data_IF_214357000312
#
_entry.id   IF_214357000312
#
_cell.length_a   1.000
_cell.length_b   1.000
_cell.length_c   1.000
_cell.angle_alpha   90.00
_cell.angle_beta   90.00
_cell.angle_gamma   90.00
#
_symmetry.space_group_name_H-M   'P 1'
#
loop_
_entity.id
_entity.type
_entity.pdbx_description
1 polymer ?
#
# COMPACT_ATOMS: atom_id res chain seq x y z
N UNK A 1 18.89 43.64 21.46
CA UNK A 1 19.19 44.46 20.27
C UNK A 1 18.00 43.46 19.72
N UNK A 2 16.84 43.05 19.51
CA UNK A 2 16.26 41.87 19.28
C UNK A 2 14.68 42.74 18.97
N UNK A 3 14.22 43.91 18.77
CA UNK A 3 12.95 44.40 17.77
C UNK A 3 12.84 45.04 16.90
N UNK A 4 12.77 44.53 15.06
CA UNK A 4 12.01 44.91 14.58
C UNK A 4 12.84 43.95 13.23
N UNK A 5 11.74 43.00 12.99
CA UNK A 5 11.48 42.36 11.43
C UNK A 5 9.88 41.95 11.84
N UNK A 6 9.14 42.18 12.38
CA UNK A 6 7.76 41.93 12.51
C UNK A 6 6.63 42.89 11.62
N UNK A 7 6.75 43.47 11.06
CA UNK A 7 5.97 44.68 10.43
C UNK A 7 5.93 45.19 8.88
N UNK A 8 6.31 43.59 8.21
CA UNK A 8 5.93 44.27 7.11
C UNK A 8 5.36 43.29 6.00
N UNK A 9 4.56 42.15 6.07
CA UNK A 9 3.65 41.52 5.99
C UNK A 9 2.37 41.40 5.92
N UNK A 10 1.97 42.64 6.92
CA UNK A 10 0.22 42.51 6.76
C UNK A 10 -0.29 43.70 6.12
N UNK A 11 -0.11 43.65 5.08
CA UNK A 11 -0.40 45.16 4.33
C UNK A 11 -0.81 44.91 2.99
N UNK A 12 -1.46 43.66 2.43
CA UNK A 12 -1.85 43.46 1.16
C UNK A 12 -3.17 42.36 0.88
N UNK A 13 -3.70 42.80 2.22
CA UNK A 13 -5.33 42.17 1.61
C UNK A 13 -5.93 43.31 1.66
N UNK A 14 -5.86 44.40 1.66
CA UNK A 14 -7.03 45.75 1.45
C UNK A 14 -7.13 46.33 -0.09
N UNK A 15 -7.60 46.23 -1.34
CA UNK A 15 -7.22 46.93 -2.57
C UNK A 15 -8.38 46.52 -3.24
N UNK A 16 -9.64 47.02 -3.17
CA UNK A 16 -10.20 47.04 -3.87
C UNK A 16 -9.74 47.60 -5.84
N UNK A 17 -10.10 46.87 -6.61
CA UNK A 17 -9.82 47.07 -8.18
C UNK A 17 -11.04 45.75 -8.67
N UNK A 18 -11.76 46.12 -9.21
CA UNK A 18 -12.86 45.83 -10.35
C UNK A 18 -11.80 45.75 -11.34
N UNK A 19 -11.51 44.54 -11.91
CA UNK A 19 -11.32 44.21 -13.49
C UNK A 19 -12.45 44.02 -14.01
N UNK A 20 -12.62 44.76 -15.54
CA UNK A 20 -14.02 44.51 -16.40
C UNK A 20 -13.42 43.44 -17.08
N UNK A 21 -14.67 42.50 -17.00
CA UNK A 21 -14.70 41.43 -18.31
C UNK A 21 -13.78 41.15 -18.89
N UNK A 22 -13.55 39.73 -18.49
CA UNK A 22 -13.33 39.12 -19.79
C UNK A 22 -14.53 37.59 -19.46
N UNK A 23 -14.77 37.37 -20.41
CA UNK A 23 -15.83 36.11 -20.81
C UNK A 23 -14.74 34.67 -20.49
N UNK A 24 -15.06 34.38 -19.06
CA UNK A 24 -13.71 33.12 -18.58
C UNK A 24 -14.92 32.36 -19.39
N UNK A 25 -14.29 31.15 -20.01
CA UNK A 25 -14.99 29.76 -20.09
C UNK A 25 -14.47 29.61 -19.39
N UNK A 26 -15.46 28.65 -18.83
CA UNK A 26 -15.55 28.06 -17.73
C UNK A 26 -14.87 26.52 -18.02
N UNK A 27 -13.62 26.61 -17.44
CA UNK A 27 -13.16 25.00 -17.45
C UNK A 27 -13.94 23.99 -16.62
N UNK A 28 -14.78 23.39 -16.60
CA UNK A 28 -15.40 22.68 -16.10
C UNK A 28 -14.34 21.94 -15.37
N UNK A 29 -13.80 21.94 -14.46
CA UNK A 29 -12.73 21.64 -13.78
C UNK A 29 -13.20 19.98 -13.49
N UNK A 30 -12.11 19.07 -13.59
CA UNK A 30 -12.67 17.59 -12.77
C UNK A 30 -12.61 17.92 -11.79
N UNK A 31 -13.86 16.66 -10.83
CA UNK A 31 -14.14 16.64 -9.08
C UNK A 31 -13.05 15.80 -9.07
N UNK A 32 -12.31 16.54 -7.45
CA UNK A 32 -11.18 15.65 -7.02
C UNK A 32 -11.22 14.68 -6.72
N UNK A 33 -10.10 13.68 -6.62
CA UNK A 33 -11.16 11.98 -5.42
C UNK A 33 -11.93 12.41 -4.38
N UNK A 34 -11.73 13.79 -3.33
CA UNK A 34 -12.14 13.83 -1.98
C UNK A 34 -13.64 14.15 -2.53
N UNK A 35 -13.71 15.20 -3.18
CA UNK A 35 -15.53 15.05 -4.07
C UNK A 35 -15.79 14.41 -4.43
N UNK A 36 -15.21 13.31 -4.94
CA UNK A 36 -15.88 12.24 -6.09
C UNK A 36 -16.58 11.24 -4.78
N UNK A 37 -15.81 11.07 -3.79
CA UNK A 37 -15.54 10.15 -2.55
C UNK A 37 -16.92 10.77 -1.52
N UNK A 38 -16.51 12.05 -1.25
CA UNK A 38 -17.82 12.16 -0.84
C UNK A 38 -19.00 12.30 -1.08
N UNK A 39 -19.28 12.60 -2.45
CA UNK A 39 -20.89 12.36 -3.02
C UNK A 39 -20.87 10.95 -3.09
N UNK A 40 -20.16 9.72 -2.67
CA UNK A 40 -20.88 8.59 -3.08
C UNK A 40 -21.92 8.08 -1.95
N UNK A 41 -22.73 7.97 -2.42
CA UNK A 41 -24.05 7.39 -1.06
C UNK A 41 -23.78 5.77 -0.46
N UNK A 42 -22.61 5.55 0.47
CA UNK A 42 -22.26 4.62 0.69
C UNK A 42 -23.10 3.55 1.23
N UNK A 43 -23.34 2.34 0.96
CA UNK A 43 -23.82 0.99 1.08
C UNK A 43 -23.39 0.81 3.27
N UNK A 44 -24.28 0.33 4.11
CA UNK A 44 -24.38 -0.35 5.01
C UNK A 44 -23.36 -2.04 4.85
N UNK A 45 -22.27 -1.41 5.73
CA UNK A 45 -21.16 -2.71 5.33
C UNK A 45 -21.80 -4.20 5.46
N UNK A 46 -22.90 -3.86 6.42
CA UNK A 46 -23.84 -5.24 6.61
C UNK A 46 -24.58 -6.09 4.76
N UNK A 47 -24.45 -4.52 4.04
CA UNK A 47 -25.07 -5.40 3.11
C UNK A 47 -23.93 -5.65 1.75
N UNK A 48 -22.61 -5.06 2.22
CA UNK A 48 -21.48 -5.41 1.61
C UNK A 48 -20.88 -6.52 1.97
N UNK A 49 -21.28 -7.23 3.18
CA UNK A 49 -20.52 -8.31 4.36
C UNK A 49 -21.81 -9.43 3.34
N UNK A 50 -23.18 -9.13 2.78
CA UNK A 50 -23.99 -10.37 2.62
C UNK A 50 -23.61 -10.23 0.86
N UNK A 51 -23.47 -8.97 0.51
CA UNK A 51 -23.14 -9.48 -1.15
C UNK A 51 -22.04 -9.73 -1.43
N UNK A 52 -21.06 -10.05 -0.12
CA UNK A 52 -19.81 -11.02 -0.49
C UNK A 52 -19.71 -12.36 -0.19
N UNK A 53 -20.63 -12.32 0.53
CA UNK A 53 -21.57 -13.98 0.90
C UNK A 53 -20.40 -14.26 2.37
N UNK A 54 -20.38 -12.94 2.79
CA UNK A 54 -19.76 -13.35 4.27
C UNK A 54 -21.01 -13.09 5.60
N UNK A 55 -21.14 -14.45 6.45
CA UNK A 55 -22.36 -14.26 7.01
C UNK A 55 -21.57 -13.32 8.39
N UNK A 56 -22.83 -13.18 9.26
CA UNK A 56 -22.59 -11.83 10.44
C UNK A 56 -21.69 -12.29 11.80
N UNK A 57 -21.52 -13.87 11.89
CA UNK A 57 -20.90 -14.04 12.24
C UNK A 57 -19.32 -14.02 12.16
N UNK A 58 -18.80 -13.60 11.93
CA UNK A 58 -17.28 -13.18 10.82
C UNK A 58 -17.06 -11.99 11.35
N UNK A 59 -18.63 -10.65 11.30
CA UNK A 59 -17.91 -9.42 10.82
C UNK A 59 -18.38 -8.87 12.53
N UNK A 60 -16.95 -8.20 12.64
CA UNK A 60 -17.09 -7.10 13.57
C UNK A 60 -16.77 -5.77 12.87
N UNK A 61 -18.22 -5.24 13.28
CA UNK A 61 -18.43 -3.78 12.50
C UNK A 61 -17.33 -2.75 13.32
N UNK A 62 -17.04 -1.44 12.42
CA UNK A 62 -16.49 -0.78 12.59
C UNK A 62 -17.00 0.76 12.11
N UNK A 63 -18.00 0.89 13.13
CA UNK A 63 -19.26 2.00 12.33
C UNK A 63 -20.46 1.42 11.18
N UNK A 64 -21.01 2.69 10.42
CA UNK A 64 -21.98 2.11 9.46
C UNK A 64 -21.03 1.51 8.36
N UNK A 65 -19.75 1.84 7.87
CA UNK A 65 -19.58 1.57 6.38
C UNK A 65 -18.23 1.09 5.90
N UNK A 66 -17.38 -0.14 7.47
CA UNK A 66 -16.05 -0.51 7.64
C UNK A 66 -16.75 -1.34 8.63
N UNK A 67 -15.70 -2.82 8.53
CA UNK A 67 -15.87 -3.70 9.21
C UNK A 67 -14.66 -4.87 9.37
N UNK A 68 -13.75 -5.51 10.26
CA UNK A 68 -13.08 -6.36 10.47
C UNK A 68 -14.02 -7.67 10.17
N UNK A 69 -13.07 -8.84 9.56
CA UNK A 69 -13.34 -9.88 8.97
C UNK A 69 -13.03 -11.39 9.93
N UNK A 70 -13.51 -12.13 10.65
CA UNK A 70 -12.53 -12.79 11.34
C UNK A 70 -12.05 -13.96 10.59
N UNK A 71 -10.62 -14.08 10.41
CA UNK A 71 -9.30 -14.99 9.60
C UNK A 71 -10.39 -16.64 10.14
N UNK A 72 -10.97 -16.88 11.28
CA UNK A 72 -11.19 -18.07 11.17
C UNK A 72 -12.59 -18.64 9.64
N UNK A 73 -13.42 -17.62 9.53
CA UNK A 73 -13.51 -17.99 7.86
C UNK A 73 -12.93 -18.78 6.82
N UNK A 74 -12.05 -18.53 7.16
CA UNK A 74 -10.73 -19.44 6.13
C UNK A 74 -11.03 -20.66 6.59
N UNK A 75 -10.71 -21.09 7.99
CA UNK A 75 -11.02 -22.83 8.46
C UNK A 75 -11.65 -23.58 8.41
N UNK A 76 -12.96 -22.63 7.67
CA UNK A 76 -14.35 -23.02 8.41
C UNK A 76 -15.19 -23.19 6.92
N UNK A 77 -14.07 -22.81 5.44
CA UNK A 77 -15.05 -22.53 3.72
C UNK A 77 -14.39 -23.58 3.41
N UNK A 78 -14.76 -24.53 2.79
CA UNK A 78 -14.28 -25.42 2.08
C UNK A 78 -14.89 -25.00 0.28
N UNK A 79 -15.16 -23.94 0.61
CA UNK A 79 -15.38 -22.79 -0.83
C UNK A 79 -13.77 -23.08 -2.30
N UNK A 80 -13.91 -23.41 -3.41
CA UNK A 80 -13.26 -23.46 -4.06
C UNK A 80 -11.82 -22.10 -4.28
N UNK A 81 -10.94 -22.04 -3.95
CA UNK A 81 -9.84 -20.67 -4.61
C UNK A 81 -10.85 -20.52 -6.14
N UNK A 82 -11.15 -18.76 -5.89
CA UNK A 82 -11.45 -18.35 -7.41
C UNK A 82 -10.11 -17.92 -7.78
N UNK A 83 -10.18 -17.44 -8.97
CA UNK A 83 -8.96 -16.86 -10.13
C UNK A 83 -8.13 -15.64 -9.54
N UNK A 84 -6.99 -15.42 -9.32
CA UNK A 84 -6.00 -14.79 -8.60
C UNK A 84 -5.53 -13.55 -9.82
N UNK A 85 -5.85 -12.65 -9.91
CA UNK A 85 -5.09 -11.44 -11.16
C UNK A 85 -4.04 -10.38 -10.27
N UNK A 86 -3.20 -10.47 -10.57
CA UNK A 86 -1.96 -9.56 -10.50
C UNK A 86 -2.11 -8.35 -11.31
N UNK A 87 -2.46 -7.16 -10.52
CA UNK A 87 -2.49 -5.87 -11.12
C UNK A 87 -0.37 -5.34 -10.88
N UNK A 88 -0.11 -4.90 -11.59
CA UNK A 88 1.17 -4.32 -11.42
C UNK A 88 1.78 -3.38 -12.73
N UNK A 89 2.65 -2.48 -12.77
CA UNK A 89 3.45 -1.47 -13.62
C UNK A 89 4.59 -1.59 -14.25
N UNK A 90 4.52 -0.93 -15.00
CA UNK A 90 6.24 -0.38 -15.47
C UNK A 90 6.46 0.29 -13.94
N UNK A 91 8.07 0.91 -14.26
CA UNK A 91 8.60 1.50 -13.44
C UNK A 91 8.25 2.76 -12.85
N UNK A 92 7.97 3.11 -11.73
CA UNK A 92 7.48 4.33 -11.05
C UNK A 92 8.23 5.50 -11.80
N UNK A 93 6.93 6.30 -12.40
CA UNK A 93 7.50 8.19 -11.97
C UNK A 93 6.80 8.58 -11.42
N UNK A 94 7.32 10.34 -11.49
CA UNK A 94 6.83 11.25 -10.61
C UNK A 94 4.78 11.39 -11.43
N UNK A 95 4.93 11.13 -12.09
CA UNK A 95 3.49 11.63 -12.39
C UNK A 95 2.61 10.26 -11.92
N UNK A 96 2.76 9.25 -11.68
CA UNK A 96 2.21 7.56 -10.95
C UNK A 96 1.69 7.17 -12.24
N UNK A 97 1.61 5.55 -12.46
CA UNK A 97 0.85 4.66 -13.39
C UNK A 97 -0.70 4.65 -13.19
N UNK A 98 -1.29 5.19 -12.11
CA UNK A 98 -2.75 4.24 -12.15
C UNK A 98 -2.65 3.19 -11.04
N UNK A 99 -1.76 2.43 -10.56
CA UNK A 99 -2.30 1.14 -10.40
C UNK A 99 -3.34 0.68 -9.59
N UNK A 100 -3.40 1.13 -8.51
CA UNK A 100 -5.04 1.08 -7.83
C UNK A 100 -5.92 1.55 -8.33
N UNK A 101 -6.27 2.87 -9.33
CA UNK A 101 -7.21 2.97 -9.95
C UNK A 101 -7.83 2.14 -11.21
N UNK A 102 -6.66 1.54 -11.76
CA UNK A 102 -6.72 0.55 -12.63
C UNK A 102 -7.30 -0.88 -12.20
N UNK A 103 -6.77 -1.38 -10.83
CA UNK A 103 -7.40 -2.24 -9.81
C UNK A 103 -8.73 -2.55 -9.35
N UNK A 104 -9.22 -1.81 -8.98
CA UNK A 104 -10.54 -1.01 -8.35
C UNK A 104 -11.41 -0.80 -9.69
N UNK A 105 -11.36 -0.02 -10.81
CA UNK A 105 -11.79 -0.26 -11.94
C UNK A 105 -12.10 -1.19 -12.65
N UNK A 106 -11.07 -2.37 -12.75
CA UNK A 106 -11.45 -3.46 -13.14
C UNK A 106 -12.18 -4.34 -12.92
N UNK A 107 -11.84 -4.30 -11.42
CA UNK A 107 -12.98 -5.17 -10.45
C UNK A 107 -14.40 -4.49 -10.67
N UNK A 108 -15.00 -3.48 -10.35
CA UNK A 108 -15.89 -2.79 -11.26
C UNK A 108 -16.28 -3.33 -12.26
N UNK A 109 -15.59 -3.04 -13.24
CA UNK A 109 -15.75 -3.69 -14.90
C UNK A 109 -16.37 -4.77 -14.73
N UNK A 110 -15.68 -5.91 -13.94
CA UNK A 110 -15.83 -7.36 -14.49
C UNK A 110 -17.32 -7.49 -13.44
N UNK A 111 -17.54 -6.49 -12.11
CA UNK A 111 -18.34 -6.76 -11.55
C UNK A 111 -20.27 -6.57 -12.35
N UNK A 112 -19.99 -4.88 -12.90
CA UNK A 112 -20.90 -4.97 -14.27
C UNK A 112 -21.06 -6.31 -15.33
N UNK A 113 -20.42 -6.89 -15.81
CA UNK A 113 -20.08 -8.04 -16.58
C UNK A 113 -20.71 -9.50 -15.71
N UNK A 114 -21.21 -8.75 -14.64
CA UNK A 114 -21.60 -10.24 -14.10
C UNK A 114 -21.13 -11.25 -13.26
N UNK A 115 -19.59 -10.97 -13.26
CA UNK A 115 -18.47 -11.61 -12.21
C UNK A 115 -18.73 -10.86 -11.06
N UNK A 116 -18.60 -12.33 -10.24
CA UNK A 116 -18.34 -12.31 -9.01
C UNK A 116 -16.84 -11.67 -8.37
N UNK A 117 -16.50 -10.66 -8.46
CA UNK A 117 -15.03 -10.29 -8.29
C UNK A 117 -14.90 -9.36 -6.49
N UNK A 118 -14.06 -9.56 -5.99
CA UNK A 118 -13.32 -9.13 -5.01
C UNK A 118 -12.08 -8.20 -5.01
N UNK A 119 -11.82 -6.98 -4.58
CA UNK A 119 -10.35 -6.52 -4.10
C UNK A 119 -9.99 -6.79 -3.18
N UNK A 120 -8.65 -7.19 -3.01
CA UNK A 120 -7.31 -7.61 -2.20
C UNK A 120 -6.24 -6.15 -2.34
N UNK A 121 -6.74 -4.53 -1.17
CA UNK A 121 -5.33 -4.09 -1.30
C UNK A 121 -4.80 -3.60 -0.02
N UNK A 122 -3.58 -3.19 -0.34
CA UNK A 122 -2.87 -2.40 0.82
C UNK A 122 -3.62 -1.15 1.49
N UNK A 123 -3.43 -1.26 2.98
CA UNK A 123 -3.51 -0.14 3.53
C UNK A 123 -2.93 1.09 3.65
N UNK A 124 -2.96 2.28 3.03
CA UNK A 124 -2.13 2.86 3.56
C UNK A 124 -1.79 3.91 4.23
N UNK A 125 -0.17 3.97 4.29
CA UNK A 125 0.52 4.31 5.85
C UNK A 125 0.08 6.51 5.65
N UNK A 126 -0.20 6.73 7.30
CA UNK A 126 -0.18 7.98 7.52
C UNK A 126 0.05 9.27 7.25
N UNK A 127 2.18 8.61 6.99
CA UNK A 127 2.73 9.68 6.45
C UNK A 127 2.40 9.80 4.89
N UNK A 128 2.58 8.92 3.98
CA UNK A 128 2.30 9.40 2.80
C UNK A 128 1.28 10.30 2.39
N UNK A 129 0.26 9.57 2.85
CA UNK A 129 -1.09 10.38 3.08
C UNK A 129 -0.92 12.21 2.96
N UNK A 130 -0.52 12.18 4.15
CA UNK A 130 0.26 13.67 4.16
C UNK A 130 1.60 14.08 3.31
N UNK A 131 1.97 13.65 3.12
CA UNK A 131 3.20 13.79 2.32
C UNK A 131 2.53 14.01 0.46
N UNK A 132 3.83 14.40 -0.46
CA UNK A 132 3.42 14.89 -1.61
C UNK A 132 3.20 13.85 -2.49
N UNK A 133 2.67 12.36 -2.21
CA UNK A 133 2.04 11.05 -2.84
C UNK A 133 0.70 11.65 -2.36
N UNK A 134 0.41 11.74 -1.32
CA UNK A 134 -1.21 11.92 -1.09
C UNK A 134 -1.63 10.20 -1.05
N UNK A 135 -3.02 10.61 -0.24
CA UNK A 135 -3.70 9.04 -0.30
C UNK A 135 -3.57 7.89 -0.99
N UNK A 136 -4.02 6.30 -1.14
CA UNK A 136 -3.85 5.51 -1.50
C UNK A 136 -5.16 4.67 -1.73
N UNK A 137 -6.56 5.12 -1.87
CA UNK A 137 -7.76 4.54 -1.85
C UNK A 137 -7.92 4.77 -3.54
N UNK A 138 -7.12 4.42 -4.41
CA UNK A 138 -7.61 4.72 -5.84
C UNK A 138 -7.67 6.09 -6.59
N UNK A 139 -8.04 6.69 -7.56
CA UNK A 139 -8.67 7.83 -7.88
C UNK A 139 -10.03 8.03 -9.06
N UNK A 140 -10.40 9.51 -9.41
CA UNK A 140 -11.35 9.79 -9.88
C UNK A 140 -12.47 8.67 -9.40
N UNK A 141 -13.90 8.37 -10.46
CA UNK A 141 -14.25 7.39 -10.46
C UNK A 141 -14.41 5.49 -10.07
N UNK A 142 -12.69 5.29 -9.51
CA UNK A 142 -12.43 4.02 -9.52
C UNK A 142 -11.46 4.02 -7.88
N UNK A 143 -12.40 3.79 -6.91
CA UNK A 143 -11.96 3.94 -5.39
C UNK A 143 -12.52 3.41 -4.86
N UNK A 144 -11.91 2.92 -3.85
CA UNK A 144 -12.43 2.34 -2.43
C UNK A 144 -13.03 3.46 -1.13
N UNK A 145 -14.10 3.56 -0.62
CA UNK A 145 -14.43 4.08 0.16
C UNK A 145 -15.03 3.72 1.50
N UNK A 146 -15.60 3.95 2.42
CA UNK A 146 -14.97 5.74 3.02
C UNK A 146 -13.18 6.06 2.82
N UNK A 147 -13.18 7.09 1.81
CA UNK A 147 -11.43 7.37 1.40
C UNK A 147 -10.95 7.90 2.66
N UNK A 148 -11.29 9.23 3.47
CA UNK A 148 -11.00 9.52 4.72
C UNK A 148 -10.60 8.86 6.02
N UNK A 149 -11.53 7.33 5.91
CA UNK A 149 -11.09 6.57 7.56
C UNK A 149 -9.60 6.22 7.29
N UNK A 150 -10.01 5.40 5.63
CA UNK A 150 -9.00 4.54 4.88
C UNK A 150 -7.48 4.85 4.94
N UNK A 151 -7.44 6.51 4.38
CA UNK A 151 -6.37 7.26 4.72
C UNK A 151 -5.85 7.84 6.31
N UNK A 152 -6.53 7.95 7.25
CA UNK A 152 -6.21 8.19 8.41
C UNK A 152 -6.36 6.86 9.86
N UNK A 153 -6.57 6.66 10.30
CA UNK A 153 -6.72 6.00 11.42
C UNK A 153 -7.26 4.51 11.15
N UNK A 154 -8.47 4.49 9.80
CA UNK A 154 -8.95 3.34 9.93
C UNK A 154 -9.86 2.64 10.32
N UNK A 155 -9.21 1.18 10.89
CA UNK A 155 -9.69 0.29 11.94
C UNK A 155 -8.61 0.22 12.94
N UNK A 156 -7.80 1.16 13.06
CA UNK A 156 -6.38 0.92 14.10
C UNK A 156 -5.12 -0.44 14.11
N UNK A 157 -4.88 -0.55 12.64
CA UNK A 157 -4.26 -1.66 12.21
C UNK A 157 -2.45 -1.25 12.50
N UNK A 158 -2.48 -0.29 12.20
CA UNK A 158 -0.90 1.04 12.07
C UNK A 158 -0.50 1.47 13.45
N UNK A 159 -1.91 1.79 13.89
CA UNK A 159 -1.62 1.72 15.61
C UNK A 159 -0.72 0.56 16.56
N UNK A 160 -1.74 -0.69 16.15
CA UNK A 160 -1.32 -1.57 16.82
C UNK A 160 -0.19 -2.12 16.65
N UNK A 161 0.47 -2.33 15.12
CA UNK A 161 1.60 -2.26 14.75
C UNK A 161 2.92 -1.51 15.14
N UNK A 162 2.58 -0.08 15.63
CA UNK A 162 3.15 0.81 16.08
C UNK A 162 3.23 0.24 18.00
N UNK A 163 2.71 0.14 18.44
CA UNK A 163 2.57 -0.35 19.43
C UNK A 163 3.62 -1.52 20.01
N UNK A 164 3.01 -2.67 19.01
CA UNK A 164 3.76 -3.84 19.07
C UNK A 164 5.33 -3.44 18.84
N UNK A 165 5.78 -2.60 18.03
CA UNK A 165 7.27 -2.39 17.33
C UNK A 165 7.54 -1.55 18.74
N UNK A 166 7.15 -0.77 19.66
CA UNK A 166 7.47 -0.08 20.68
C UNK A 166 7.83 -0.31 22.15
N UNK A 167 6.69 -1.10 22.05
CA UNK A 167 6.93 -2.40 23.53
C UNK A 167 7.97 -3.30 23.49
N UNK A 168 8.50 -3.63 22.24
CA UNK A 168 9.83 -4.26 21.98
C UNK A 168 10.75 -3.63 22.25
N UNK A 169 10.57 -2.34 21.67
CA UNK A 169 12.23 -1.68 21.81
C UNK A 169 12.06 -1.26 23.85
N UNK A 170 10.90 -0.71 24.14
CA UNK A 170 10.86 -0.56 25.83
C UNK A 170 11.49 -1.77 26.56
N UNK A 171 10.86 -3.38 26.42
CA UNK A 171 11.28 -4.17 26.56
C UNK A 171 12.75 -4.76 26.71
N UNK A 172 13.28 -4.27 25.53
CA UNK A 172 14.99 -4.30 24.89
C UNK A 172 15.43 -3.39 26.47
N UNK A 173 15.20 -2.32 26.32
CA UNK A 173 16.04 -1.05 26.99
C UNK A 173 15.81 -1.44 28.74
N UNK A 174 14.16 -1.90 29.11
CA UNK A 174 13.92 -2.20 30.43
C UNK A 174 14.82 -3.50 30.44
N UNK A 175 15.46 -4.31 29.67
CA UNK A 175 15.75 -6.14 30.05
C UNK A 175 17.44 -5.26 30.48
N UNK A 176 18.09 -4.31 29.39
CA UNK A 176 19.12 -3.95 29.94
C UNK A 176 19.20 -3.08 31.33
N UNK A 177 18.90 -2.12 31.01
CA UNK A 177 18.22 -0.97 32.30
C UNK A 177 18.47 -2.16 34.16
N UNK A 178 17.52 -3.53 33.97
CA UNK A 178 17.41 -4.27 35.05
C UNK A 178 18.20 -5.65 35.08
N UNK A 179 19.17 -5.30 34.59
CA UNK A 179 20.71 -6.28 35.08
C UNK A 179 21.26 -7.06 33.66
N UNK A 180 20.47 -6.75 32.69
CA UNK A 180 21.05 -7.35 31.56
C UNK A 180 21.57 -8.85 31.48
N UNK A 181 20.26 -9.74 31.89
CA UNK A 181 20.95 -11.03 31.90
C UNK A 181 21.51 -11.68 30.65
N UNK A 182 20.50 -11.10 29.67
CA UNK A 182 21.04 -11.72 28.18
C UNK A 182 21.94 -11.14 27.37
N UNK A 183 22.63 -10.50 28.28
CA UNK A 183 24.21 -9.80 28.10
C UNK A 183 23.95 -9.04 26.63
N UNK A 184 23.01 -7.85 26.68
CA UNK A 184 23.03 -7.57 25.17
C UNK A 184 24.34 -6.36 25.17
N UNK A 185 24.53 -6.14 23.94
CA UNK A 185 25.46 -4.66 24.01
C UNK A 185 24.80 -3.72 23.48
N UNK A 186 24.42 -2.44 24.51
CA UNK A 186 23.45 -1.42 23.82
C UNK A 186 24.01 -0.43 22.62
N UNK A 187 25.21 -0.96 22.10
CA UNK A 187 25.86 -0.37 20.70
C UNK A 187 25.38 -1.25 19.93
N UNK A 188 24.73 -2.40 19.94
CA UNK A 188 24.46 -3.48 18.76
C UNK A 188 22.83 -3.95 18.71
N UNK A 189 21.89 -3.29 19.28
CA UNK A 189 20.58 -2.86 19.08
C UNK A 189 20.52 -2.89 17.60
N UNK A 190 19.77 -3.59 17.30
CA UNK A 190 19.49 -3.80 15.89
C UNK A 190 17.90 -3.10 15.42
N UNK A 191 17.27 -3.30 16.86
CA UNK A 191 15.76 -2.75 16.60
C UNK A 191 15.35 -1.55 17.35
N UNK A 192 14.70 -0.92 16.12
CA UNK A 192 13.93 1.08 16.53
C UNK A 192 12.78 0.93 16.95
N UNK A 193 12.32 2.16 17.05
CA UNK A 193 11.38 2.43 17.73
C UNK A 193 10.82 2.84 16.13
N UNK A 194 9.24 2.68 15.86
CA UNK A 194 8.71 3.53 14.72
C UNK A 194 7.49 4.39 15.56
N UNK A 195 7.26 5.62 14.16
CA UNK A 195 5.97 6.56 14.40
C UNK A 195 5.45 5.95 12.64
N UNK A 196 3.93 6.47 12.11
CA UNK A 196 3.39 6.36 11.49
C UNK A 196 3.46 7.91 10.71
N UNK A 197 5.06 8.00 10.61
CA UNK A 197 4.69 9.69 10.25
C UNK A 197 6.21 9.48 9.37
N UNK A 198 6.55 10.50 8.46
CA UNK A 198 7.56 10.83 7.77
C UNK A 198 8.36 11.69 8.67
N UNK A 199 9.34 11.54 9.33
CA UNK A 199 10.00 12.27 10.39
C UNK A 199 11.25 12.48 10.64
N UNK A 200 12.05 13.40 9.56
CA UNK A 200 13.51 12.80 9.38
C UNK A 200 14.48 13.89 10.70
N UNK A 201 13.56 14.49 11.41
CA UNK A 201 14.22 14.74 12.84
C UNK A 201 14.54 13.38 13.94
N UNK A 202 13.64 12.80 13.56
CA UNK A 202 13.53 11.07 14.46
C UNK A 202 14.94 10.04 14.12
N UNK A 203 14.79 10.23 12.69
CA UNK A 203 15.79 9.17 12.46
C UNK A 203 17.17 8.76 13.00
N UNK A 204 17.94 9.44 13.96
CA UNK A 204 19.07 9.07 14.66
C UNK A 204 18.65 10.09 16.06
N UNK A 205 18.16 9.67 17.17
CA UNK A 205 18.51 10.39 18.17
C UNK A 205 18.99 9.53 19.64
N UNK A 206 19.39 9.90 20.30
CA UNK A 206 19.85 9.43 21.64
C UNK A 206 18.59 9.64 22.88
N UNK A 207 18.66 8.16 23.46
CA UNK A 207 17.25 8.20 24.35
C UNK A 207 17.95 7.96 25.28
N UNK A 208 17.25 7.60 26.42
CA UNK A 208 17.84 6.96 27.99
C UNK A 208 18.44 8.39 28.94
N UNK A 209 17.76 9.31 28.32
CA UNK A 209 18.68 10.97 29.02
C UNK A 209 17.99 10.84 30.37
N UNK A 210 18.36 11.53 30.87
CA UNK A 210 17.92 11.93 32.47
C UNK A 210 18.08 11.26 34.03
N UNK A 211 19.19 10.96 33.87
CA UNK A 211 20.32 10.24 35.40
C UNK A 211 19.90 8.76 35.04
N UNK A 212 20.57 8.21 36.05
CA UNK A 212 20.60 6.33 36.25
C UNK A 212 18.65 6.05 36.40
N UNK A 213 17.92 7.01 36.53
CA UNK A 213 17.02 6.55 36.92
C UNK A 213 16.16 6.77 35.45
N UNK A 214 16.41 6.87 34.54
CA UNK A 214 15.62 6.94 33.45
C UNK A 214 15.58 5.41 32.15
N UNK A 215 17.30 5.11 32.56
CA UNK A 215 17.42 3.80 31.85
C UNK A 215 18.93 4.12 31.59
N UNK A 216 19.46 3.30 30.30
CA UNK A 216 20.77 3.58 29.80
C UNK A 216 21.05 4.39 28.56
N UNK A 217 21.34 5.45 28.25
CA UNK A 217 21.96 6.23 27.40
C UNK A 217 22.05 5.51 25.81
N UNK A 218 21.40 5.04 25.03
CA UNK A 218 22.33 5.18 23.74
C UNK A 218 21.52 5.61 22.31
N UNK A 219 22.40 5.08 21.09
CA UNK A 219 21.16 5.47 20.06
C UNK A 219 20.43 5.14 19.89
N UNK A 220 19.57 5.62 19.19
CA UNK A 220 17.90 5.11 18.86
C UNK A 220 17.46 5.58 17.35
N UNK A 221 16.37 5.68 16.78
CA UNK A 221 16.03 6.26 15.87
C UNK A 221 13.98 5.61 15.60
N UNK A 222 13.65 6.24 14.62
CA UNK A 222 12.09 6.00 14.76
C UNK A 222 12.02 6.00 12.70
N UNK A 223 11.63 4.83 12.65
CA UNK A 223 11.24 4.48 10.91
C UNK A 223 9.46 4.24 11.05
N UNK A 224 9.18 4.56 9.93
CA UNK A 224 8.09 4.77 9.43
C UNK A 224 7.25 3.64 9.60
N UNK A 225 6.10 3.15 10.65
CA UNK A 225 5.49 1.84 10.78
C UNK A 225 5.18 1.23 9.89
N UNK A 226 5.29 1.38 8.05
CA UNK A 226 4.55 0.43 7.50
C UNK A 226 6.20 -0.14 7.26
N UNK A 227 7.02 0.35 7.82
CA UNK A 227 8.55 -0.18 7.06
C UNK A 227 8.91 -1.24 7.99
N UNK A 228 8.22 -1.07 9.63
CA UNK A 228 8.87 -2.08 10.43
C UNK A 228 8.74 -3.60 10.30
N UNK A 229 9.46 -4.21 10.82
CA UNK A 229 8.96 -5.52 10.26
C UNK A 229 8.08 -6.51 10.94
N UNK A 230 7.76 -5.61 11.87
CA UNK A 230 6.09 -6.33 12.95
C UNK A 230 5.37 -6.01 11.56
N UNK A 231 4.94 -5.27 10.57
CA UNK A 231 4.37 -5.06 9.45
C UNK A 231 4.52 -6.12 8.61
N UNK A 232 5.56 -6.47 8.25
CA UNK A 232 5.86 -7.63 7.35
C UNK A 232 5.31 -8.87 7.83
N UNK A 233 5.48 -9.01 9.20
CA UNK A 233 5.97 -10.34 9.97
C UNK A 233 3.98 -10.43 9.62
N UNK A 234 3.24 -9.43 10.20
CA UNK A 234 1.62 -9.30 10.51
C UNK A 234 1.47 -10.19 9.00
N UNK A 235 1.78 -9.31 7.93
CA UNK A 235 1.39 -10.10 6.76
C UNK A 235 1.39 -10.89 5.68
N UNK A 236 2.60 -11.51 6.74
CA UNK A 236 2.93 -12.99 5.63
C UNK A 236 2.36 -14.16 6.94
N UNK A 237 1.68 -13.56 8.15
CA UNK A 237 1.32 -14.81 8.88
C UNK A 237 -0.04 -14.93 8.80
N UNK A 238 -0.11 -16.95 8.70
CA UNK A 238 -1.61 -17.40 8.58
C UNK A 238 -2.64 -17.39 9.93
N UNK A 239 -2.49 -17.26 10.72
CA UNK A 239 -2.87 -17.09 11.94
C UNK A 239 -2.29 -16.54 13.43
N UNK A 240 -2.69 -16.35 14.08
CA UNK A 240 -2.48 -15.92 15.38
C UNK A 240 -0.84 -16.78 16.56
N UNK A 241 -1.14 -17.93 16.28
CA UNK A 241 -0.07 -18.59 16.32
C UNK A 241 0.86 -18.58 15.66
N UNK A 242 0.91 -18.79 13.84
CA UNK A 242 2.18 -18.17 13.39
C UNK A 242 2.32 -16.97 13.26
N UNK A 243 2.02 -15.97 13.76
CA UNK A 243 2.37 -14.63 13.88
C UNK A 243 3.38 -14.69 15.30
N UNK A 244 2.85 -15.20 16.20
CA UNK A 244 3.40 -15.36 17.44
C UNK A 244 4.70 -16.19 17.58
N UNK A 245 4.82 -17.00 16.69
CA UNK A 245 5.97 -17.91 16.34
C UNK A 245 6.92 -17.20 15.62
N UNK A 246 6.25 -16.15 14.82
CA UNK A 246 7.11 -15.12 13.74
C UNK A 246 7.53 -14.12 14.66
N UNK A 247 7.06 -13.37 15.60
CA UNK A 247 7.06 -12.34 16.27
C UNK A 247 8.69 -12.72 17.43
N UNK A 248 8.26 -14.10 17.49
CA UNK A 248 9.43 -14.79 18.80
C UNK A 248 11.31 -14.79 18.01
N UNK A 249 11.29 -14.56 16.40
CA UNK A 249 11.84 -14.88 16.15
C UNK A 249 13.12 -13.48 15.58
N UNK A 250 12.33 -12.29 15.82
CA UNK A 250 12.37 -11.00 15.38
C UNK A 250 13.95 -10.92 16.75
N UNK A 251 15.24 -10.36 15.56
CA UNK A 251 16.25 -10.08 16.19
C UNK A 251 16.37 -8.93 16.83
N UNK A 252 16.83 -8.22 17.88
CA UNK A 252 16.87 -7.32 18.58
C UNK A 252 18.27 -6.60 18.92
N UNK A 253 19.30 -7.75 18.83
CA UNK A 253 20.37 -7.03 18.75
C UNK A 253 21.11 -8.48 19.25
N UNK A 254 22.44 -7.91 19.53
CA UNK A 254 23.54 -8.92 19.80
C UNK A 254 24.39 -8.92 21.26
N UNK A 255 24.77 -10.18 21.46
CA UNK A 255 25.74 -9.84 22.88
C UNK A 255 26.66 -9.48 22.51
N UNK A 256 27.12 -9.10 23.93
CA UNK A 256 28.83 -9.08 24.16
C UNK A 256 29.93 -9.78 23.79
N UNK A 257 30.85 -8.90 23.38
CA UNK A 257 31.77 -10.34 23.27
C UNK A 257 33.08 -9.85 22.04
N UNK A 258 33.91 -10.84 21.53
CA UNK A 258 34.51 -10.73 20.10
C UNK A 258 33.64 -10.86 19.39
N UNK A 259 33.53 -10.54 17.99
CA UNK A 259 32.82 -10.62 16.96
C UNK A 259 32.54 -12.26 16.20
N UNK A 260 33.54 -12.74 16.57
CA UNK A 260 32.99 -14.39 16.34
C UNK A 260 32.15 -15.24 17.48
N UNK A 261 32.08 -14.47 18.59
CA UNK A 261 31.37 -15.06 20.06
C UNK A 261 30.20 -14.74 20.13
N UNK A 262 29.97 -13.62 19.66
CA UNK A 262 28.27 -12.56 19.49
C UNK A 262 27.04 -13.76 19.21
N UNK A 263 26.03 -13.78 19.67
CA UNK A 263 24.87 -14.06 19.19
C UNK A 263 23.90 -13.73 19.03
N UNK A 264 22.88 -13.66 18.65
CA UNK A 264 21.70 -12.57 17.85
C UNK A 264 20.71 -13.05 19.36
N UNK A 265 20.10 -11.95 19.72
CA UNK A 265 19.32 -11.94 21.13
C UNK A 265 18.08 -11.38 20.25
N UNK A 266 16.91 -12.41 20.50
CA UNK A 266 15.83 -12.12 20.04
C UNK A 266 14.05 -11.79 20.84
N UNK A 267 12.99 -11.85 20.17
CA UNK A 267 12.03 -11.19 21.09
C UNK A 267 11.93 -11.85 21.85
N UNK A 268 12.11 -13.55 21.22
CA UNK A 268 11.55 -14.84 22.04
C UNK A 268 12.53 -14.81 22.98
N UNK A 269 13.63 -14.53 23.41
CA UNK A 269 14.60 -14.61 24.48
C UNK A 269 14.04 -13.37 25.64
N UNK A 270 13.53 -12.67 25.27
CA UNK A 270 12.80 -11.57 25.98
C UNK A 270 10.80 -11.61 26.39
N UNK A 271 11.08 -13.06 26.22
CA UNK A 271 9.61 -13.18 25.93
C UNK A 271 8.51 -12.32 25.60
N UNK A 272 8.50 -11.35 24.47
CA UNK A 272 7.73 -10.42 24.34
C UNK A 272 6.48 -10.71 23.50
N UNK A 273 7.09 -11.96 22.64
CA UNK A 273 5.96 -12.43 21.65
C UNK A 273 4.54 -12.42 21.54
N UNK A 274 4.56 -13.07 23.24
CA UNK A 274 3.08 -13.18 23.55
C UNK A 274 2.40 -11.63 23.93
N UNK A 275 2.92 -10.95 24.39
CA UNK A 275 2.67 -9.25 24.54
C UNK A 275 2.11 -8.77 23.43
N UNK A 276 3.17 -9.09 22.41
CA UNK A 276 2.89 -8.45 20.79
C UNK A 276 2.19 -9.00 20.51
N UNK A 277 1.69 -10.10 20.63
CA UNK A 277 0.53 -10.73 19.49
C UNK A 277 -0.73 -10.40 20.10
N UNK A 278 -0.87 -10.16 21.45
CA UNK A 278 -2.07 -9.53 21.83
C UNK A 278 -2.31 -8.39 21.33
N UNK A 279 -1.37 -7.34 21.28
CA UNK A 279 -1.61 -6.23 21.08
C UNK A 279 -1.93 -6.15 19.52
N UNK A 280 -1.61 -7.26 18.60
CA UNK A 280 -1.73 -7.51 17.54
C UNK A 280 -2.65 -7.94 16.89
N UNK A 281 -3.75 -8.92 18.17
CA UNK A 281 -4.95 -9.57 17.52
C UNK A 281 -6.16 -9.39 16.72
N UNK A 282 -6.08 -8.06 17.25
CA UNK A 282 -7.51 -7.21 15.73
C UNK A 282 -6.91 -6.84 14.25
N UNK A 283 -5.96 -6.55 14.88
CA UNK A 283 -4.67 -5.73 13.29
C UNK A 283 -4.60 -7.18 12.46
N UNK A 284 -4.79 -8.67 13.16
CA UNK A 284 -4.70 -9.84 12.11
C UNK A 284 -5.78 -9.96 11.37
N UNK A 285 -7.25 -9.28 11.89
CA UNK A 285 -8.38 -9.78 10.85
C UNK A 285 -8.21 -8.43 9.70
N UNK A 286 -8.16 -8.67 8.16
CA UNK A 286 -8.84 -8.23 6.94
C UNK A 286 -10.09 -6.99 7.35
N UNK A 287 -10.13 -5.90 6.73
CA UNK A 287 -10.84 -4.84 6.71
C UNK A 287 -11.75 -5.24 5.55
N UNK A 288 -12.88 -5.15 5.80
CA UNK A 288 -14.22 -4.83 4.40
C UNK A 288 -14.44 -3.61 3.89
N UNK A 289 -14.35 -3.10 3.11
CA UNK A 289 -15.09 -1.97 2.62
C UNK A 289 -15.35 -2.11 1.46
N UNK A 290 -15.74 -0.98 0.73
CA UNK A 290 -16.53 -0.72 -0.73
C UNK A 290 -15.95 -0.05 -1.84
N UNK A 291 -15.83 -0.46 -2.84
CA UNK A 291 -15.95 0.50 -3.84
C UNK A 291 -16.92 1.89 -4.24
N UNK A 292 -16.56 2.80 -5.01
CA UNK A 292 -17.54 3.71 -5.35
C UNK A 292 -19.22 3.49 -5.76
N UNK A 293 -19.02 2.12 -6.41
CA UNK A 293 -19.91 1.10 -7.39
C UNK A 293 -20.93 0.69 -6.50
N UNK A 294 -20.28 0.07 -4.84
CA UNK A 294 -20.81 -0.57 -3.88
C UNK A 294 -20.60 -2.07 -4.26
N UNK A 295 -18.85 -2.50 -5.24
CA UNK A 295 -18.72 -3.55 -4.87
C UNK A 295 -17.70 -3.78 -3.10
N UNK A 296 -17.63 -5.48 -3.25
CA UNK A 296 -16.93 -5.47 -1.91
C UNK A 296 -15.19 -5.40 -1.70
N UNK A 297 -14.09 -5.12 -1.00
CA UNK A 297 -13.01 -5.08 -1.47
C UNK A 297 -12.48 -5.10 0.09
N UNK A 298 -11.48 -5.73 0.21
CA UNK A 298 -10.25 -5.85 1.64
C UNK A 298 -9.35 -4.87 1.27
N UNK A 299 -9.15 -4.32 2.43
CA UNK A 299 -8.02 -3.63 2.73
C UNK A 299 -7.09 -3.69 4.07
N UNK A 300 -5.72 -4.72 4.04
CA UNK A 300 -5.21 -4.96 5.27
C UNK A 300 -3.53 -4.71 4.62
N UNK A 301 -2.91 -4.41 5.87
CA UNK A 301 -1.51 -4.59 5.81
C UNK A 301 -0.90 -3.26 4.48
N UNK A 302 0.08 -2.90 4.88
CA UNK A 302 0.87 -2.05 4.29
C UNK A 302 1.96 -2.20 4.17
N UNK A 303 2.71 -3.50 3.73
CA UNK A 303 3.95 -3.54 4.05
C UNK A 303 4.53 -2.39 2.47
N UNK A 304 5.95 -1.70 2.94
CA UNK A 304 6.39 -0.77 1.46
C UNK A 304 7.35 -1.70 1.15
N UNK A 305 7.56 -2.24 -0.31
CA UNK A 305 7.85 -2.80 -1.65
C UNK A 305 9.24 -2.54 -1.74
N UNK A 306 9.91 -1.31 -1.15
CA UNK A 306 11.05 -1.20 -1.32
C UNK A 306 11.85 -1.95 0.01
N UNK A 307 11.31 -1.82 1.12
CA UNK A 307 11.58 -2.15 2.32
C UNK A 307 11.10 -4.12 2.65
N UNK A 308 9.78 -4.34 2.31
CA UNK A 308 9.21 -5.72 2.57
C UNK A 308 8.68 -6.41 1.10
N UNK A 309 7.59 -7.14 1.55
CA UNK A 309 7.33 -7.94 -0.09
C UNK A 309 6.22 -7.01 -0.55
N UNK A 310 5.36 -5.62 -0.51
CA UNK A 310 5.05 -4.45 -0.94
C UNK A 310 3.75 -5.40 -1.51
N UNK A 311 2.84 -5.66 -0.87
CA UNK A 311 1.57 -6.22 -0.86
C UNK A 311 0.81 -6.56 0.11
N UNK A 312 -0.57 -6.73 -0.11
CA UNK A 312 -1.73 -6.80 1.29
C UNK A 312 -1.27 -8.35 1.74
N UNK A 313 -1.86 -8.78 3.30
CA UNK A 313 -1.44 -9.62 4.13
C UNK A 313 -1.98 -11.06 3.23
N UNK A 314 -1.34 -12.04 3.56
CA UNK A 314 -1.86 -13.56 2.99
C UNK A 314 -3.43 -13.98 3.37
N UNK A 315 -3.51 -13.43 4.40
CA UNK A 315 -5.10 -13.80 4.78
C UNK A 315 -5.99 -12.89 3.95
N UNK A 316 -5.53 -11.61 3.90
CA UNK A 316 -6.93 -10.69 2.90
C UNK A 316 -6.33 -11.36 1.40
N UNK A 317 -6.01 -11.57 0.87
CA UNK A 317 -5.52 -12.29 -0.75
C UNK A 317 -5.91 -13.82 -0.46
N UNK A 318 -6.22 -14.44 0.75
CA UNK A 318 -6.83 -15.69 0.38
C UNK A 318 -8.31 -15.57 1.05
N UNK A 319 -8.62 -14.86 1.62
CA UNK A 319 -10.26 -14.60 2.57
C UNK A 319 -10.83 -14.27 0.79
N UNK A 320 -10.18 -13.65 -0.09
CA UNK A 320 -10.77 -12.77 -1.37
C UNK A 320 -11.06 -13.86 -1.94
N UNK A 321 -10.15 -14.40 -2.42
CA UNK A 321 -10.08 -16.03 -3.09
C UNK A 321 -11.37 -16.57 -2.59
N UNK A 322 -11.27 -16.97 -1.34
CA UNK A 322 -12.82 -17.83 -0.65
C UNK A 322 -14.00 -17.03 -1.58
N UNK A 323 -14.22 -16.00 -1.16
CA UNK A 323 -15.37 -15.35 -0.97
C UNK A 323 -15.97 -14.64 -2.39
N UNK A 324 -14.91 -15.17 -4.14
CA UNK A 324 -15.08 -14.54 -5.43
C UNK A 324 -14.43 -15.32 -6.14
N UNK A 325 -15.18 -15.31 -7.57
CA UNK A 325 -14.57 -16.33 -8.78
C UNK A 325 -13.09 -15.76 -9.25
N UNK A 326 -12.78 -14.55 -8.90
CA UNK A 326 -11.73 -13.16 -9.17
C UNK A 326 -11.69 -12.73 -8.34
N UNK A 327 -10.66 -12.82 -8.04
CA UNK A 327 -9.69 -12.10 -6.62
C UNK A 327 -8.62 -10.86 -7.58
N UNK A 328 -8.78 -9.30 -7.77
CA UNK A 328 -7.62 -8.42 -8.05
C UNK A 328 -6.91 -8.08 -6.70
N UNK A 329 -5.87 -7.66 -7.08
CA UNK A 329 -5.04 -8.07 -6.41
C UNK A 329 -3.50 -6.67 -6.58
N UNK A 330 -3.09 -5.74 -6.13
CA UNK A 330 -1.42 -5.34 -6.60
C UNK A 330 -0.25 -5.24 -5.73
N UNK A 331 0.78 -5.21 -6.58
CA UNK A 331 2.06 -5.03 -6.03
C UNK A 331 2.47 -3.50 -5.83
N UNK A 332 3.50 -3.56 -5.05
CA UNK A 332 3.71 -1.68 -5.33
C UNK A 332 5.41 -1.61 -5.89
N UNK A 333 5.33 -0.42 -6.45
CA UNK A 333 6.22 0.26 -6.94
C UNK A 333 6.08 -1.08 -8.64
N UNK A 334 7.11 -0.71 -9.27
CA UNK A 334 7.14 -1.65 -10.76
C UNK A 334 7.02 -3.15 -10.68
N UNK A 335 6.64 -4.07 -11.61
CA UNK A 335 6.95 -5.30 -12.10
C UNK A 335 8.24 -5.94 -11.75
N UNK A 336 8.97 -5.00 -11.46
CA UNK A 336 10.80 -5.73 -11.46
C UNK A 336 10.97 -5.28 -9.81
N UNK A 337 10.10 -4.41 -9.15
CA UNK A 337 10.25 -4.98 -7.55
C UNK A 337 9.14 -5.46 -6.87
N UNK A 338 7.84 -5.04 -6.58
CA UNK A 338 6.54 -5.21 -6.27
C UNK A 338 5.78 -6.20 -6.83
N UNK A 339 5.89 -6.73 -8.08
CA UNK A 339 5.03 -7.85 -8.57
C UNK A 339 6.42 -8.94 -8.56
N UNK A 340 8.03 -9.05 -8.66
CA UNK A 340 8.73 -10.52 -8.16
C UNK A 340 8.62 -10.56 -7.20
N UNK A 341 8.83 -9.11 -5.76
CA UNK A 341 8.55 -9.80 -4.37
C UNK A 341 7.05 -10.25 -4.06
N UNK A 342 6.33 -10.27 -5.29
CA UNK A 342 4.41 -10.12 -4.41
C UNK A 342 4.91 -12.29 -5.03
N UNK A 343 5.51 -12.75 -6.39
CA UNK A 343 5.40 -13.90 -6.94
C UNK A 343 6.65 -14.89 -5.94
N UNK A 344 7.80 -13.95 -5.70
CA UNK A 344 8.51 -14.98 -5.17
C UNK A 344 8.80 -15.08 -3.64
N UNK A 345 8.13 -14.26 -2.97
CA UNK A 345 8.03 -14.14 -1.28
C UNK A 345 6.33 -14.11 -0.71
N UNK A 346 5.25 -13.53 -1.50
CA UNK A 346 4.19 -13.90 -1.31
C UNK A 346 3.67 -15.26 -1.55
N UNK A 347 3.44 -15.43 -2.73
CA UNK A 347 2.95 -16.44 -3.33
C UNK A 347 3.55 -17.52 -2.88
N UNK A 348 4.88 -18.03 -2.67
CA UNK A 348 5.68 -19.52 -2.34
C UNK A 348 5.35 -19.19 -0.82
N UNK A 349 5.38 -18.76 0.08
CA UNK A 349 4.73 -18.50 1.32
C UNK A 349 3.38 -18.87 1.37
N UNK A 350 3.03 -18.47 1.07
CA UNK A 350 0.47 -18.73 0.80
C UNK A 350 0.72 -19.71 -0.47
N UNK A 351 1.78 -20.27 -1.00
CA UNK A 351 1.03 -21.44 -1.92
C UNK A 351 -0.12 -20.51 -3.14
N UNK A 352 -0.15 -19.38 -3.15
CA UNK A 352 -0.73 -19.09 -3.86
C UNK A 352 -0.17 -18.86 -5.70
N UNK A 353 -0.83 -18.80 -6.81
CA UNK A 353 -0.56 -19.05 -8.12
C UNK A 353 -1.16 -18.05 -9.00
N UNK A 354 -0.97 -17.10 -9.39
CA UNK A 354 -1.76 -15.80 -10.62
C UNK A 354 -2.10 -16.86 -11.57
N UNK A 355 -3.09 -16.39 -11.99
CA UNK A 355 -3.88 -16.95 -13.25
C UNK A 355 -3.49 -16.07 -14.06
N UNK A 356 -3.59 -14.65 -14.17
CA UNK A 356 -3.36 -13.66 -15.09
C UNK A 356 -2.45 -12.34 -14.41
N UNK A 357 -1.71 -11.83 -15.18
CA UNK A 357 -1.12 -10.52 -14.68
C UNK A 357 -1.52 -9.36 -15.55
N UNK A 358 -2.15 -8.43 -15.02
CA UNK A 358 -2.28 -6.91 -15.84
C UNK A 358 -1.02 -5.87 -15.05
N UNK A 359 -0.31 -5.44 -16.25
CA UNK A 359 0.47 -4.58 -16.80
C UNK A 359 0.29 -3.51 -17.23
N UNK A 360 0.11 -2.34 -15.99
CA UNK A 360 -0.41 -0.98 -16.21
C UNK A 360 1.04 -0.12 -16.61
N UNK A 361 0.45 0.72 -18.18
CA UNK A 361 1.32 1.66 -18.07
C UNK A 361 0.88 3.16 -18.74
N UNK A 362 1.42 4.41 -19.18
CA UNK A 362 1.20 5.10 -19.06
C UNK A 362 1.85 6.04 -20.21
N UNK A 363 1.30 6.50 -21.57
CA UNK A 363 1.98 7.16 -22.15
C UNK A 363 2.99 8.15 -21.75
N UNK A 364 2.31 8.53 -21.00
CA UNK A 364 3.14 9.96 -20.23
C UNK A 364 4.74 9.42 -19.51
N UNK A 365 4.45 8.23 -18.87
CA UNK A 365 5.67 7.25 -18.30
C UNK A 365 6.15 6.60 -19.05
N UNK A 366 6.13 6.52 -20.32
CA UNK A 366 7.05 5.87 -21.12
C UNK A 366 7.54 6.87 -21.96
N UNK A 367 7.36 8.07 -22.07
CA UNK A 367 7.51 9.05 -22.66
C UNK A 367 8.71 9.72 -21.57
N UNK A 368 8.20 9.55 -20.53
CA UNK A 368 9.24 10.35 -19.46
C UNK A 368 10.45 9.44 -19.18
N UNK A 369 10.43 7.86 -19.18
CA UNK A 369 11.17 7.39 -19.55
C UNK A 369 12.12 7.33 -21.09
N UNK A 370 11.48 7.73 -22.00
CA UNK A 370 12.47 8.16 -23.20
C UNK A 370 13.33 9.47 -23.01
N UNK A 371 13.16 10.00 -21.71
CA UNK A 371 13.62 11.45 -21.57
C UNK A 371 12.98 12.59 -22.00
N UNK A 372 11.86 12.80 -21.93
CA UNK A 372 11.12 13.74 -21.79
C UNK A 372 10.71 14.51 -20.31
N UNK A 373 10.68 15.80 -20.38
CA UNK A 373 11.11 16.35 -18.76
C UNK A 373 9.13 16.40 -18.15
N UNK A 374 9.16 16.75 -16.86
CA UNK A 374 7.91 16.25 -16.89
C UNK A 374 6.85 17.45 -16.78
N UNK A 375 7.66 18.70 -17.18
CA UNK A 375 6.57 19.83 -17.56
C UNK A 375 6.06 19.63 -19.32
N UNK A 376 6.95 18.81 -20.05
CA UNK A 376 6.45 18.54 -21.19
C UNK A 376 5.65 17.24 -21.91
N UNK A 377 5.22 16.59 -21.04
CA UNK A 377 4.96 15.17 -20.84
C UNK A 377 3.36 15.34 -21.73
N UNK A 378 2.75 16.44 -22.12
CA UNK A 378 1.46 16.56 -22.41
C UNK A 378 1.44 16.54 -23.61
N UNK A 379 2.63 16.93 -24.38
CA UNK A 379 2.94 17.33 -25.38
C UNK A 379 3.07 16.28 -26.03
N UNK A 380 2.30 15.88 -27.76
CA UNK A 380 2.98 14.52 -28.33
C UNK A 380 4.55 14.48 -28.50
N UNK A 381 4.91 12.88 -28.60
CA UNK A 381 5.93 12.80 -28.77
C UNK A 381 6.34 11.32 -28.98
N UNK A 382 6.19 10.70 -30.25
CA UNK A 382 7.14 9.77 -30.41
C UNK A 382 7.94 9.12 -30.41
N UNK A 383 8.86 9.47 -30.99
CA UNK A 383 10.25 9.72 -30.39
C UNK A 383 10.79 9.01 -29.38
N UNK A 384 10.36 9.84 -28.02
CA UNK A 384 10.50 10.05 -26.73
C UNK A 384 9.67 8.57 -26.26
N UNK A 385 8.63 8.51 -26.86
CA UNK A 385 7.33 7.29 -26.45
C UNK A 385 8.26 5.58 -26.68
N UNK A 386 8.62 5.73 -28.03
CA UNK A 386 9.35 4.43 -28.61
C UNK A 386 10.62 4.18 -28.07
N UNK A 387 11.51 5.50 -27.26
CA UNK A 387 13.06 5.11 -26.65
C UNK A 387 12.53 4.84 -25.32
N UNK A 388 11.14 4.85 -24.65
CA UNK A 388 10.92 4.28 -23.35
C UNK A 388 10.19 3.14 -23.61
N UNK A 389 9.48 2.44 -24.46
CA UNK A 389 8.81 1.11 -24.79
C UNK A 389 9.65 0.33 -23.99
N UNK A 390 10.49 0.42 -24.23
CA UNK A 390 12.10 -0.98 -23.66
C UNK A 390 11.45 -1.27 -22.39
N UNK A 391 11.17 -0.04 -21.50
CA UNK A 391 10.77 -0.87 -20.28
C UNK A 391 9.94 -1.61 -20.13
N UNK A 392 8.53 -1.13 -20.61
CA UNK A 392 7.24 -1.74 -20.66
C UNK A 392 7.18 -2.96 -21.28
N UNK A 393 7.72 -3.50 -22.72
CA UNK A 393 8.50 -4.46 -23.24
C UNK A 393 9.17 -5.93 -22.33
N UNK A 394 10.12 -5.25 -21.40
CA UNK A 394 11.40 -6.08 -20.69
C UNK A 394 9.93 -6.49 -19.74
N UNK A 395 9.41 -5.70 -19.00
CA UNK A 395 8.20 -6.29 -17.82
C UNK A 395 7.49 -7.17 -18.43
N UNK A 396 6.91 -7.42 -19.64
CA UNK A 396 5.84 -7.62 -20.49
C UNK A 396 6.68 -9.19 -20.06
N UNK A 397 7.84 -9.04 -20.86
CA UNK A 397 8.90 -10.22 -21.09
C UNK A 397 8.89 -10.77 -19.97
N UNK A 398 9.63 -10.36 -18.90
CA UNK A 398 9.98 -11.31 -17.74
C UNK A 398 8.53 -11.77 -16.85
N UNK A 399 7.15 -11.55 -17.11
CA UNK A 399 5.76 -12.19 -16.71
C UNK A 399 5.62 -13.17 -18.09
N UNK A 400 5.78 -12.82 -19.25
CA UNK A 400 5.41 -14.33 -19.92
C UNK A 400 6.52 -15.12 -20.42
N UNK A 401 7.84 -14.59 -20.44
CA UNK A 401 8.54 -15.97 -20.26
C UNK A 401 9.52 -15.82 -19.21
N UNK A 402 9.71 -15.48 -18.29
CA UNK A 402 10.66 -16.00 -16.93
C UNK A 402 9.51 -16.34 -15.77
N UNK A 403 8.17 -16.04 -15.59
CA UNK A 403 7.14 -16.58 -14.67
C UNK A 403 5.97 -17.74 -15.66
N UNK A 404 6.36 -17.53 -16.46
CA UNK A 404 5.08 -18.45 -17.51
C UNK A 404 3.53 -17.68 -17.07
N UNK A 405 3.36 -16.90 -17.00
CA UNK A 405 2.24 -16.13 -16.82
C UNK A 405 1.59 -14.92 -17.68
N UNK A 406 -0.25 -15.83 -18.00
CA UNK A 406 -0.47 -14.59 -18.79
C UNK A 406 -0.39 -13.60 -18.69
N UNK A 407 -0.70 -12.63 -19.80
CA UNK A 407 -0.13 -10.93 -19.57
C UNK A 407 -1.17 -10.21 -20.20
N UNK A 408 -2.09 -9.48 -19.53
CA UNK A 408 -2.06 -7.96 -20.30
C UNK A 408 -1.75 -6.67 -20.34
N UNK A 409 -1.47 -5.72 -20.71
CA UNK A 409 -1.08 -4.29 -20.89
C UNK A 409 -2.59 -3.58 -20.66
N UNK A 410 -2.60 -2.74 -19.74
CA UNK A 410 -3.43 -1.81 -19.82
C UNK A 410 -2.61 -0.52 -19.87
N UNK A 411 -3.39 0.32 -20.74
CA UNK A 411 -3.04 1.62 -20.97
C UNK A 411 -3.86 2.64 -20.47
N UNK A 412 -3.27 3.29 -18.95
CA UNK A 412 -4.02 4.19 -18.28
C UNK A 412 -4.32 5.22 -19.31
N UNK A 413 -5.14 5.35 -20.00
CA UNK A 413 -5.08 6.78 -20.44
C UNK A 413 -5.69 8.13 -19.88
N UNK A 414 -4.57 8.66 -20.20
CA UNK A 414 -5.13 10.76 -19.73
C UNK A 414 -5.72 11.41 -21.08
N UNK A 415 -6.66 12.42 -20.94
CA UNK A 415 -7.20 12.92 -22.11
C UNK A 415 -6.32 14.25 -23.03
N UNK A 416 -4.98 13.74 -22.49
CA UNK A 416 -3.48 14.87 -23.31
C UNK A 416 -3.19 13.32 -24.54
N UNK A 417 -3.36 12.17 -23.47
CA UNK A 417 -2.76 11.07 -24.63
C UNK A 417 -3.51 11.59 -26.30
N UNK A 418 -2.32 10.83 -27.13
CA UNK A 418 -2.96 11.50 -28.58
C UNK A 418 -3.19 9.78 -28.94
N UNK A 419 -3.41 9.78 -30.12
CA UNK A 419 -4.43 8.37 -30.69
C UNK A 419 -2.91 7.97 -31.50
N UNK A 420 -2.01 8.21 -31.93
CA UNK A 420 -0.68 7.92 -32.53
C UNK A 420 0.18 7.27 -31.20
N UNK A 421 0.05 7.86 -30.76
CA UNK A 421 0.83 7.69 -29.06
C UNK A 421 -0.06 6.23 -28.62
N UNK A 422 -1.10 6.56 -28.54
CA UNK A 422 -1.79 4.84 -28.18
C UNK A 422 -1.41 4.04 -28.88
N UNK A 423 -1.84 4.02 -30.43
CA UNK A 423 -1.60 3.08 -31.52
C UNK A 423 -0.36 2.46 -31.43
N UNK A 424 1.03 3.22 -30.96
CA UNK A 424 2.04 2.94 -31.16
C UNK A 424 2.37 2.12 -30.07
N UNK A 425 1.65 2.37 -28.86
CA UNK A 425 1.87 1.37 -27.87
C UNK A 425 0.96 -0.40 -27.91
N UNK A 426 -0.35 -0.04 -28.39
CA UNK A 426 -0.44 -1.42 -29.23
C UNK A 426 -0.20 -1.72 -29.40
N UNK A 427 0.52 -1.43 -30.56
CA UNK A 427 1.09 -2.39 -32.26
C UNK A 427 2.59 -3.05 -31.44
N UNK A 428 3.56 -2.29 -30.41
CA UNK A 428 4.42 -2.41 -29.80
C UNK A 428 4.22 -3.60 -29.24
N UNK A 429 3.33 -3.62 -28.27
CA UNK A 429 3.08 -4.90 -27.80
C UNK A 429 2.01 -6.11 -28.40
N UNK A 430 1.68 -5.82 -29.17
CA UNK A 430 1.37 -6.84 -29.66
C UNK A 430 2.22 -7.67 -31.04
N UNK A 431 3.08 -6.88 -31.35
CA UNK A 431 4.59 -7.65 -31.65
C UNK A 431 4.93 -8.80 -30.78
N UNK A 432 4.76 -8.48 -29.33
CA UNK A 432 4.88 -9.45 -28.60
C UNK A 432 3.77 -10.40 -28.51
N UNK A 433 2.78 -10.68 -28.85
CA UNK A 433 1.31 -11.53 -28.96
C UNK A 433 0.95 -11.42 -27.18
N UNK A 434 1.04 -9.75 -26.72
CA UNK A 434 0.06 -9.80 -25.80
C UNK A 434 -0.76 -8.48 -26.29
N UNK A 435 -2.10 -8.88 -25.01
CA UNK A 435 -3.58 -8.40 -25.71
C UNK A 435 -3.07 -6.83 -24.78
N UNK A 436 -3.68 -6.33 -25.52
CA UNK A 436 -3.66 -4.26 -25.04
C UNK A 436 -4.99 -3.90 -25.00
N UNK A 437 -5.67 -3.60 -23.94
CA UNK A 437 -6.69 -2.99 -23.17
C UNK A 437 -6.12 -1.43 -22.82
N UNK A 438 -7.08 -0.32 -23.70
CA UNK A 438 -7.29 0.75 -22.81
C UNK A 438 -7.95 1.22 -21.76
N UNK A 439 -7.69 1.50 -20.73
CA UNK A 439 -8.37 2.09 -19.76
C UNK A 439 -8.83 3.26 -19.54
N UNK A 440 -10.15 3.53 -19.37
CA UNK A 440 -10.62 5.20 -19.26
C UNK A 440 -11.23 4.99 -17.45
N UNK A 441 -10.64 4.13 -16.47
CA UNK A 441 -11.22 3.89 -15.28
C UNK A 441 -11.39 5.18 -14.48
N UNK A 442 -10.24 5.83 -14.61
CA UNK A 442 -10.09 7.14 -13.95
C UNK A 442 -11.70 8.29 -14.27
N UNK A 443 -11.94 8.45 -15.53
CA UNK A 443 -12.82 9.17 -15.63
C UNK A 443 -14.42 8.28 -15.47
N UNK A 444 -14.45 7.04 -15.90
CA UNK A 444 -16.05 6.62 -15.95
C UNK A 444 -15.60 5.58 -15.17
N UNK A 445 -15.29 4.95 -14.16
CA UNK A 445 -15.70 3.84 -13.58
C UNK A 445 -15.09 2.66 -13.85
N UNK A 446 -15.77 1.83 -13.50
CA UNK A 446 -16.44 0.53 -14.21
C UNK A 446 -16.29 0.39 -15.72
N UNK A 447 -17.34 1.31 -16.51
CA UNK A 447 -17.58 1.38 -17.48
C UNK A 447 -15.98 1.81 -18.85
N UNK A 448 -15.29 2.38 -17.76
CA UNK A 448 -13.83 2.68 -18.56
C UNK A 448 -13.29 1.54 -18.52
#
# INVERSE_FOLDING_TARGET
MLKNKQSRETRALTGEGKPKGKKGVILMGFKTDIEIAQECEMRPITEIAAKAGIDDKYLEQYGKYKAKIDYNLLKQSDAPNGKLILVTAINPTPAGEGKTTTTVGLADGMQKLGKKVMVALREPSLGPVFGVKGGAAGGGYAQVVPMEDINLHFTGDFHAIGAANNLLAAMVDNHIFQGNDLNIDPRKITWRRCVDMNDRQLRNVVDGLGGKTNGMPREDGYDITVASEIMAVLCLASDIIDLKKRLARIIVGYTRGKASEQKPVTAGDLHAEGAMAALLKDALKPNLVQTLEGDPAIVHGGPFANIAHGCNSITATKMALKLSDYTITEAGFGADLGAEKFLDIKCRMAGLKPNAVVVVATVRALKYNGGVPKADLNNENLEALEKGLPNLLKHVSNITNVYKLPCVVAINAFPTDTKAELDLVEAKCNELGVNVALSEVWAKGGEG
#
